data_IF_874945625222
#
_entry.id   IF_874945625222
#
_cell.length_a   1.000
_cell.length_b   1.000
_cell.length_c   1.000
_cell.angle_alpha   90.00
_cell.angle_beta   90.00
_cell.angle_gamma   90.00
#
_symmetry.space_group_name_H-M   'P 1'
#
loop_
_entity.id
_entity.type
_entity.pdbx_description
1 polymer ?
#
# COMPACT_ATOMS: atom_id res chain seq x y z
N UNK A 1 25.45 -26.87 43.96
CA UNK A 1 25.97 -25.50 43.43
C UNK A 1 27.92 -25.26 43.03
N UNK A 2 27.73 -24.59 42.17
CA UNK A 2 26.84 -23.77 41.09
C UNK A 2 26.91 -24.22 39.74
N UNK A 3 27.27 -23.62 38.74
CA UNK A 3 27.15 -22.84 37.97
C UNK A 3 25.56 -22.67 36.89
N UNK A 4 24.79 -21.70 37.21
CA UNK A 4 23.56 -20.65 36.41
C UNK A 4 24.41 -20.72 34.99
N UNK A 5 23.30 -21.41 33.89
CA UNK A 5 23.29 -20.09 32.87
C UNK A 5 22.05 -20.92 31.82
N UNK A 6 21.35 -19.38 31.58
CA UNK A 6 20.45 -19.63 30.96
C UNK A 6 19.27 -20.34 30.45
N UNK A 7 17.90 -19.99 31.62
CA UNK A 7 16.64 -19.90 30.72
C UNK A 7 16.30 -19.26 29.54
N UNK A 8 16.65 -20.34 28.11
CA UNK A 8 16.37 -19.15 26.95
C UNK A 8 14.95 -20.48 26.40
N UNK A 9 13.96 -20.88 26.43
CA UNK A 9 13.37 -21.16 25.71
C UNK A 9 12.92 -21.13 24.31
N UNK A 10 13.76 -21.48 23.28
CA UNK A 10 14.31 -20.88 21.86
C UNK A 10 13.36 -22.42 21.32
N UNK A 11 11.29 -22.09 21.06
CA UNK A 11 10.75 -22.82 20.21
C UNK A 11 11.60 -23.12 18.97
N UNK A 12 12.52 -23.69 18.79
CA UNK A 12 12.87 -24.11 17.55
C UNK A 12 12.45 -25.26 16.77
N UNK A 13 11.03 -25.05 16.05
CA UNK A 13 10.01 -25.43 14.91
C UNK A 13 10.89 -26.75 13.86
N UNK A 14 11.79 -27.34 14.86
CA UNK A 14 12.14 -28.63 13.75
C UNK A 14 11.55 -29.15 12.78
N UNK A 15 10.93 -29.19 12.37
CA UNK A 15 10.54 -29.93 10.65
C UNK A 15 11.59 -31.29 10.86
N UNK A 16 10.64 -32.77 11.08
CA UNK A 16 11.51 -33.84 10.54
C UNK A 16 10.46 -34.96 9.82
N UNK A 17 11.29 -35.94 9.50
CA UNK A 17 10.08 -37.11 8.96
C UNK A 17 9.57 -38.04 9.74
N UNK A 18 8.39 -38.64 9.58
CA UNK A 18 7.96 -39.35 10.32
C UNK A 18 8.89 -40.74 10.90
N UNK A 19 10.04 -40.89 10.31
CA UNK A 19 10.66 -42.14 10.63
C UNK A 19 12.14 -41.48 12.04
N UNK A 20 12.56 -40.37 11.14
CA UNK A 20 13.16 -39.33 12.47
C UNK A 20 12.24 -39.05 13.79
N UNK A 21 11.13 -39.04 13.66
CA UNK A 21 10.34 -38.94 14.95
C UNK A 21 10.25 -40.74 15.73
N UNK A 22 10.14 -41.05 14.99
CA UNK A 22 10.08 -42.63 15.53
C UNK A 22 11.51 -43.12 16.26
N UNK A 23 12.85 -42.82 15.57
CA UNK A 23 13.69 -43.32 15.92
C UNK A 23 14.50 -42.08 17.18
N UNK A 24 14.19 -40.66 17.15
CA UNK A 24 14.65 -40.15 17.87
C UNK A 24 14.02 -39.87 19.30
N UNK A 25 11.99 -40.19 19.32
CA UNK A 25 11.26 -39.95 19.91
C UNK A 25 10.51 -40.74 20.26
N UNK A 26 10.48 -42.09 20.01
CA UNK A 26 9.50 -43.35 20.00
C UNK A 26 7.87 -42.95 19.71
N UNK A 27 7.72 -41.81 18.67
CA UNK A 27 6.48 -41.44 18.44
C UNK A 27 6.12 -41.81 17.28
N UNK A 28 5.40 -42.77 17.37
CA UNK A 28 4.18 -43.58 16.04
C UNK A 28 3.19 -42.91 15.76
N UNK A 29 2.52 -42.08 16.78
CA UNK A 29 1.02 -41.83 16.67
C UNK A 29 0.76 -40.46 16.26
N UNK A 30 -0.03 -40.27 15.15
CA UNK A 30 -0.35 -38.87 14.76
C UNK A 30 -1.19 -38.17 15.39
N UNK A 31 -0.98 -37.02 16.02
CA UNK A 31 -1.56 -36.23 16.98
C UNK A 31 -1.96 -34.68 16.04
N UNK A 32 -1.96 -34.74 14.81
CA UNK A 32 -2.77 -33.53 14.07
C UNK A 32 -2.49 -34.25 12.52
N UNK A 33 -3.64 -34.06 11.50
CA UNK A 33 -3.92 -34.34 10.27
C UNK A 33 -4.69 -32.85 9.79
N UNK A 34 -3.54 -32.66 8.96
CA UNK A 34 -4.05 -31.23 7.79
C UNK A 34 -4.91 -31.72 6.67
N UNK A 35 -5.72 -31.67 6.35
CA UNK A 35 -6.38 -31.74 4.89
C UNK A 35 -6.59 -30.29 3.90
N UNK A 36 -5.86 -30.11 3.20
CA UNK A 36 -5.84 -29.02 2.38
C UNK A 36 -7.79 -29.91 1.50
N UNK A 37 -8.52 -28.87 1.25
CA UNK A 37 -9.36 -28.52 0.22
C UNK A 37 -8.87 -28.01 -0.56
N UNK A 38 -9.15 -28.30 -2.14
CA UNK A 38 -9.02 -27.56 -3.47
C UNK A 38 -9.93 -26.80 -3.55
N UNK A 39 -9.77 -25.53 -3.84
CA UNK A 39 -10.41 -24.17 -4.21
C UNK A 39 -11.70 -25.02 -5.08
N UNK A 40 -12.94 -25.21 -4.86
CA UNK A 40 -13.66 -24.82 -5.63
C UNK A 40 -14.68 -26.32 -5.22
N UNK A 41 -14.31 -26.97 -4.32
CA UNK A 41 -15.33 -27.97 -3.23
C UNK A 41 -15.64 -27.67 -2.46
N UNK A 42 -16.57 -27.49 -2.06
CA UNK A 42 -17.17 -27.12 -0.49
C UNK A 42 -17.17 -27.40 0.81
N UNK A 43 -16.09 -26.71 1.56
CA UNK A 43 -15.05 -26.87 2.58
C UNK A 43 -15.78 -27.26 3.84
N UNK A 44 -16.79 -26.36 3.94
CA UNK A 44 -18.24 -26.82 4.73
C UNK A 44 -18.75 -28.62 4.77
N UNK A 45 -18.69 -28.52 3.54
CA UNK A 45 -19.13 -30.50 3.16
C UNK A 45 -18.49 -31.01 3.12
N UNK A 46 -17.47 -31.08 3.10
CA UNK A 46 -15.91 -32.15 3.34
C UNK A 46 -15.64 -31.80 4.97
N UNK A 47 -15.72 -30.68 5.30
CA UNK A 47 -15.85 -30.70 7.10
C UNK A 47 -17.31 -31.30 7.38
N UNK A 48 -18.32 -30.96 6.97
CA UNK A 48 -19.55 -31.88 7.82
C UNK A 48 -19.70 -33.44 7.98
N UNK A 49 -18.79 -34.01 5.89
CA UNK A 49 -18.58 -35.53 5.76
C UNK A 49 -17.53 -36.24 6.87
N UNK A 50 -16.42 -35.05 6.92
CA UNK A 50 -15.26 -35.75 7.62
C UNK A 50 -15.87 -35.49 9.34
N UNK A 51 -16.22 -34.97 10.03
CA UNK A 51 -17.14 -34.69 11.33
C UNK A 51 -18.28 -35.69 11.57
N UNK A 52 -18.83 -36.33 10.56
CA UNK A 52 -19.41 -38.17 10.52
C UNK A 52 -18.49 -39.29 10.68
N UNK A 53 -17.60 -39.01 9.91
CA UNK A 53 -16.37 -40.35 10.07
C UNK A 53 -15.45 -40.43 11.02
N UNK A 54 -15.18 -39.41 11.38
CA UNK A 54 -14.54 -39.28 13.12
C UNK A 54 -15.24 -39.42 14.31
N UNK A 55 -16.77 -39.96 14.29
CA UNK A 55 -17.43 -40.07 15.25
C UNK A 55 -17.13 -41.30 15.98
N UNK A 56 -16.21 -41.80 15.39
CA UNK A 56 -15.82 -43.44 15.58
C UNK A 56 -14.73 -43.50 15.91
N UNK A 57 -13.95 -42.40 16.18
CA UNK A 57 -12.46 -42.42 16.82
C UNK A 57 -12.39 -41.40 17.80
N UNK A 58 -11.95 -41.92 19.16
CA UNK A 58 -11.96 -41.50 20.39
C UNK A 58 -11.15 -40.27 19.96
N UNK A 59 -11.86 -39.47 21.24
CA UNK A 59 -11.21 -37.79 21.38
C UNK A 59 -10.32 -37.55 19.97
N UNK A 60 -11.13 -37.53 19.33
CA UNK A 60 -10.82 -36.49 17.98
C UNK A 60 -11.59 -34.89 17.74
N UNK A 61 -11.12 -34.07 17.26
CA UNK A 61 -11.49 -32.62 17.26
C UNK A 61 -11.20 -32.28 15.40
N UNK A 62 -12.56 -32.55 14.80
CA UNK A 62 -12.58 -31.80 13.71
C UNK A 62 -12.60 -30.23 13.80
N UNK A 63 -11.57 -29.46 13.25
CA UNK A 63 -11.00 -27.80 13.40
C UNK A 63 -11.15 -27.35 12.00
N UNK A 64 -12.18 -26.38 12.10
CA UNK A 64 -12.60 -26.29 10.86
C UNK A 64 -11.78 -24.24 10.59
N UNK A 65 -10.91 -24.30 9.70
CA UNK A 65 -10.41 -22.83 9.45
C UNK A 65 -10.99 -22.55 8.38
N UNK A 66 -11.78 -23.37 7.96
CA UNK A 66 -12.12 -22.20 6.64
C UNK A 66 -13.44 -20.87 7.26
N UNK A 67 -14.01 -20.86 8.24
CA UNK A 67 -14.76 -20.03 8.85
C UNK A 67 -13.72 -18.89 9.22
N UNK A 68 -12.80 -19.16 9.71
CA UNK A 68 -11.85 -18.35 10.63
C UNK A 68 -10.99 -17.56 9.63
N UNK A 69 -10.89 -17.95 8.52
CA UNK A 69 -10.17 -17.66 7.58
C UNK A 69 -11.23 -16.44 6.44
N UNK A 70 -12.27 -16.90 6.64
CA UNK A 70 -12.95 -16.17 5.81
C UNK A 70 -13.46 -14.96 6.97
N UNK A 71 -13.64 -14.85 8.48
CA UNK A 71 -13.58 -13.69 9.08
C UNK A 71 -12.44 -12.67 9.17
N UNK A 72 -10.89 -13.41 9.26
CA UNK A 72 -9.56 -12.71 9.02
C UNK A 72 -9.72 -12.10 7.50
N UNK A 73 -10.22 -12.62 6.21
CA UNK A 73 -9.93 -12.29 5.55
C UNK A 73 -11.27 -11.00 4.94
N UNK A 74 -12.32 -10.82 5.95
CA UNK A 74 -13.19 -10.00 6.11
C UNK A 74 -12.81 -8.59 6.89
N UNK A 75 -12.02 -8.99 7.74
CA UNK A 75 -11.50 -7.93 8.62
C UNK A 75 -10.32 -7.24 8.00
N UNK A 76 -9.43 -8.10 7.28
CA UNK A 76 -8.55 -7.86 6.55
C UNK A 76 -9.01 -6.59 5.36
N UNK A 77 -9.89 -6.74 4.86
CA UNK A 77 -10.62 -5.74 3.31
C UNK A 77 -11.26 -4.65 4.33
N UNK A 78 -12.12 -4.83 5.83
CA UNK A 78 -12.41 -3.56 6.07
C UNK A 78 -11.27 -2.98 7.11
N UNK A 79 -10.07 -3.01 7.44
CA UNK A 79 -8.90 -2.79 7.53
C UNK A 79 -8.11 -1.91 6.42
N UNK A 80 -8.32 -2.74 4.84
CA UNK A 80 -7.96 -2.01 3.65
C UNK A 80 -8.81 -1.14 3.17
N UNK A 81 -9.80 -0.91 3.47
CA UNK A 81 -10.99 -0.11 2.80
C UNK A 81 -10.97 1.30 3.59
N UNK A 82 -10.72 1.12 5.02
CA UNK A 82 -10.61 2.12 5.80
C UNK A 82 -9.05 2.96 5.75
N UNK A 83 -7.88 2.48 5.64
CA UNK A 83 -6.72 3.19 5.24
C UNK A 83 -7.16 3.56 3.76
N UNK A 84 -7.39 3.17 2.88
CA UNK A 84 -7.89 3.59 1.46
C UNK A 84 -8.98 4.85 1.42
N UNK A 85 -9.63 4.77 2.08
CA UNK A 85 -10.53 5.98 2.56
C UNK A 85 -9.88 7.44 3.39
N UNK A 86 -8.90 6.87 4.38
CA UNK A 86 -8.32 8.07 4.46
C UNK A 86 -7.47 8.30 3.23
N UNK A 87 -6.57 7.65 2.60
CA UNK A 87 -5.82 8.24 1.86
C UNK A 87 -6.82 8.86 0.39
N UNK A 88 -7.81 8.60 0.59
CA UNK A 88 -8.93 9.63 -0.81
C UNK A 88 -9.15 10.90 0.05
N UNK A 89 -8.93 10.91 1.20
CA UNK A 89 -9.70 11.95 1.76
C UNK A 89 -7.97 12.74 1.88
N UNK A 90 -6.95 12.69 2.33
CA UNK A 90 -5.49 13.36 2.28
C UNK A 90 -5.95 13.55 1.08
N UNK A 91 -6.07 12.99 -0.40
CA UNK A 91 -5.79 12.90 -1.33
C UNK A 91 -6.48 14.30 -1.99
N UNK A 92 -7.46 14.49 -1.89
CA UNK A 92 -8.43 15.63 -1.92
C UNK A 92 -8.15 16.76 -0.76
N UNK A 93 -8.10 16.86 0.41
CA UNK A 93 -7.12 18.11 0.98
C UNK A 93 -6.02 18.64 0.12
N UNK A 94 -5.29 17.62 -0.17
CA UNK A 94 -3.96 18.13 -0.96
C UNK A 94 -4.35 18.76 -2.75
N UNK A 95 -5.46 18.43 -2.95
CA UNK A 95 -5.50 18.72 -4.27
C UNK A 95 -6.14 20.38 -4.04
N UNK A 96 -6.78 20.62 -2.35
CA UNK A 96 -7.41 21.76 -2.62
C UNK A 96 -6.51 22.88 -1.97
N UNK A 97 -5.55 22.19 -1.16
CA UNK A 97 -4.28 22.86 -1.13
C UNK A 97 -3.48 23.56 -2.01
N UNK A 98 -3.31 22.74 -2.90
CA UNK A 98 -2.36 23.06 -4.51
C UNK A 98 -3.63 24.00 -5.07
N UNK A 99 -4.72 23.94 -5.04
CA UNK A 99 -5.60 24.79 -5.52
C UNK A 99 -5.03 26.12 -5.49
N UNK A 100 -5.44 26.23 -3.80
CA UNK A 100 -5.46 27.72 -3.10
C UNK A 100 -4.15 28.04 -2.77
N UNK A 101 -2.99 27.02 -2.87
CA UNK A 101 -1.48 27.74 -3.30
C UNK A 101 -1.25 28.33 -4.90
N UNK A 102 -1.46 27.92 -5.50
CA UNK A 102 -1.71 27.95 -7.22
C UNK A 102 -2.20 29.34 -7.11
N UNK A 103 -3.93 29.70 -6.79
CA UNK A 103 -4.31 30.99 -6.74
C UNK A 103 -3.89 32.42 -6.14
N UNK A 104 -3.02 31.91 -5.06
CA UNK A 104 -1.86 33.00 -4.46
C UNK A 104 -0.78 33.28 -5.07
N UNK A 105 -0.20 31.71 -5.91
CA UNK A 105 1.14 32.22 -6.59
C UNK A 105 1.02 32.99 -8.37
N UNK A 106 -0.46 32.58 -8.81
CA UNK A 106 -0.99 32.97 -9.58
C UNK A 106 -0.94 34.92 -9.16
N UNK A 107 -1.94 35.36 -8.46
CA UNK A 107 -2.32 36.51 -8.19
C UNK A 107 -1.01 37.69 -8.47
N UNK A 108 0.32 36.67 -7.61
CA UNK A 108 1.99 37.02 -7.61
C UNK A 108 2.50 37.21 -9.21
N UNK A 109 2.32 36.10 -10.55
CA UNK A 109 3.22 36.49 -11.58
C UNK A 109 2.11 36.98 -12.54
N UNK A 110 0.84 37.67 -12.20
CA UNK A 110 -0.08 38.26 -12.84
C UNK A 110 0.58 39.48 -13.90
N UNK A 111 1.58 40.12 -13.11
CA UNK A 111 2.21 41.82 -13.95
C UNK A 111 3.16 40.54 -14.78
N UNK A 112 4.11 39.55 -14.47
CA UNK A 112 5.40 39.07 -15.20
C UNK A 112 4.25 38.37 -16.51
N UNK A 113 3.33 37.84 -16.31
CA UNK A 113 2.62 37.33 -17.45
C UNK A 113 2.34 38.55 -18.79
N UNK A 114 1.62 39.07 -17.86
CA UNK A 114 1.17 40.76 -18.37
C UNK A 114 2.37 40.98 -19.59
N UNK A 115 3.14 41.37 -18.69
CA UNK A 115 4.40 41.89 -19.75
C UNK A 115 5.26 40.25 -20.98
N UNK A 116 5.21 39.36 -20.53
CA UNK A 116 5.41 38.24 -21.31
C UNK A 116 4.19 38.36 -22.73
N UNK A 117 2.91 38.08 -22.55
CA UNK A 117 1.59 38.69 -23.71
C UNK A 117 2.10 39.74 -24.68
N UNK A 118 2.41 41.14 -23.51
CA UNK A 118 3.09 42.51 -24.90
C UNK A 118 4.12 41.82 -25.44
N UNK A 119 5.55 41.00 -24.86
CA UNK A 119 6.32 40.50 -26.09
C UNK A 119 5.93 39.38 -26.72
N UNK A 120 4.79 39.44 -27.38
CA UNK A 120 4.03 38.34 -28.13
C UNK A 120 4.32 36.77 -27.39
N UNK A 121 3.73 36.40 -26.46
CA UNK A 121 3.54 35.10 -25.89
C UNK A 121 1.94 34.99 -26.48
N UNK A 122 2.16 34.01 -27.15
CA UNK A 122 0.65 33.11 -27.25
C UNK A 122 0.34 32.19 -26.33
N UNK A 123 -0.85 31.85 -26.63
CA UNK A 123 -2.19 31.29 -25.46
C UNK A 123 -1.38 29.97 -25.59
N UNK A 124 -1.21 28.96 -26.42
CA UNK A 124 -0.42 28.17 -26.54
C UNK A 124 0.86 28.00 -25.98
N UNK A 125 1.75 28.83 -26.84
CA UNK A 125 3.25 28.85 -26.26
C UNK A 125 2.76 29.12 -24.51
N UNK A 126 1.96 30.20 -23.53
CA UNK A 126 1.83 29.85 -22.20
C UNK A 126 1.91 28.83 -21.66
N UNK A 127 0.29 28.18 -22.45
CA UNK A 127 0.30 26.18 -22.05
C UNK A 127 1.48 25.48 -22.19
N UNK A 128 2.18 25.68 -22.89
CA UNK A 128 3.34 24.27 -23.23
C UNK A 128 4.35 24.98 -22.42
N UNK A 129 4.87 26.13 -21.95
CA UNK A 129 5.55 26.36 -20.73
C UNK A 129 5.14 26.16 -19.52
N UNK A 130 4.11 26.25 -19.04
CA UNK A 130 3.26 25.54 -18.15
C UNK A 130 3.36 23.76 -17.69
N UNK A 131 2.89 23.80 -18.58
CA UNK A 131 3.48 21.83 -19.15
C UNK A 131 4.91 21.78 -18.71
N UNK A 132 5.71 22.27 -19.33
CA UNK A 132 6.92 21.97 -19.17
C UNK A 132 7.44 22.09 -17.64
N UNK A 133 7.07 23.26 -16.88
CA UNK A 133 7.35 23.36 -15.48
C UNK A 133 6.58 22.14 -14.84
N UNK A 134 5.28 22.20 -14.72
CA UNK A 134 4.59 21.17 -14.22
C UNK A 134 5.15 19.87 -14.40
N UNK A 135 6.05 19.52 -15.57
CA UNK A 135 6.55 18.00 -15.46
C UNK A 135 7.82 18.08 -15.00
N UNK A 136 8.55 19.11 -15.15
CA UNK A 136 10.01 19.10 -13.89
C UNK A 136 9.37 19.03 -12.73
N UNK A 137 8.04 19.82 -12.05
CA UNK A 137 7.87 19.70 -11.07
C UNK A 137 7.60 18.59 -10.70
N UNK A 138 6.43 17.54 -11.27
CA UNK A 138 6.29 15.82 -11.21
C UNK A 138 7.48 15.29 -11.18
N UNK A 139 8.46 15.43 -12.06
CA UNK A 139 9.92 14.58 -12.02
C UNK A 139 10.79 14.23 -10.73
N UNK A 140 10.81 15.47 -10.00
CA UNK A 140 11.64 16.22 -8.94
C UNK A 140 10.86 15.50 -7.72
N UNK A 141 9.33 16.03 -7.45
CA UNK A 141 8.72 15.22 -6.61
C UNK A 141 8.33 13.93 -6.31
N UNK A 142 8.50 12.96 -7.50
CA UNK A 142 8.48 11.58 -7.67
C UNK A 142 9.58 10.96 -7.45
N UNK A 143 10.92 11.80 -7.64
CA UNK A 143 12.61 11.45 -6.68
C UNK A 143 12.37 11.64 -5.78
N UNK A 144 11.86 12.54 -5.03
CA UNK A 144 11.50 13.07 -3.43
C UNK A 144 11.52 11.87 -2.73
N UNK A 145 9.72 11.53 -3.47
CA UNK A 145 8.55 10.39 -2.75
C UNK A 145 9.48 8.61 -3.38
N UNK A 146 10.38 9.08 -4.04
CA UNK A 146 10.81 7.33 -3.70
C UNK A 146 11.74 7.63 -2.63
N UNK A 147 12.60 8.47 -2.62
CA UNK A 147 13.70 8.30 -1.43
C UNK A 147 13.04 8.22 -0.16
N UNK A 148 11.65 8.86 0.62
CA UNK A 148 11.14 9.04 1.33
C UNK A 148 10.44 7.36 1.44
N UNK A 149 10.07 6.84 0.08
CA UNK A 149 9.45 5.25 -0.10
C UNK A 149 10.36 4.48 0.65
N UNK A 150 11.86 4.58 0.05
CA UNK A 150 12.70 3.73 0.43
C UNK A 150 13.46 3.81 1.77
N UNK A 151 13.00 4.99 2.15
CA UNK A 151 13.71 5.24 3.59
C UNK A 151 12.75 4.49 4.66
N UNK A 152 11.10 4.89 4.37
CA UNK A 152 10.34 4.46 5.38
C UNK A 152 10.17 3.03 5.12
N UNK A 153 10.19 2.36 4.02
CA UNK A 153 10.58 0.90 3.55
C UNK A 153 11.53 -0.23 4.87
N UNK A 154 12.62 0.99 5.06
CA UNK A 154 14.01 0.18 5.44
C UNK A 154 13.79 0.62 7.31
N UNK A 155 12.85 1.40 7.50
CA UNK A 155 12.55 1.98 9.06
C UNK A 155 11.52 0.82 9.30
N UNK A 156 10.35 0.64 8.96
CA UNK A 156 9.05 -0.27 9.40
C UNK A 156 9.86 -2.01 9.15
N UNK A 157 10.97 -2.19 7.49
CA UNK A 157 11.43 -3.74 8.23
C UNK A 157 12.43 -3.88 9.30
N UNK A 158 12.82 -2.77 9.30
CA UNK A 158 13.84 -2.82 10.67
C UNK A 158 12.87 -2.86 11.96
N UNK A 159 11.71 -2.62 12.08
CA UNK A 159 10.68 -2.36 13.46
C UNK A 159 10.06 -3.88 13.03
N UNK A 160 9.81 -4.44 12.06
CA UNK A 160 8.87 -5.53 11.84
C UNK A 160 9.69 -6.50 12.48
N UNK A 161 11.31 -6.91 11.74
CA UNK A 161 12.07 -7.70 12.18
C UNK A 161 13.02 -7.81 13.51
N UNK A 162 12.60 -6.23 14.57
CA UNK A 162 13.35 -6.04 15.74
C UNK A 162 12.62 -6.28 16.41
N UNK A 163 11.31 -6.01 16.64
CA UNK A 163 10.59 -5.41 17.60
C UNK A 163 9.19 -6.53 17.77
N UNK A 164 8.95 -7.18 16.50
CA UNK A 164 8.02 -8.01 16.03
C UNK A 164 8.43 -9.38 15.78
N UNK A 165 9.68 -9.90 15.71
CA UNK A 165 10.45 -11.18 14.94
C UNK A 165 9.13 -11.83 14.09
N UNK A 166 9.06 -11.04 13.14
CA UNK A 166 8.53 -11.16 11.74
C UNK A 166 9.05 -12.34 11.31
N UNK A 167 9.40 -13.50 10.97
CA UNK A 167 10.18 -14.22 10.38
C UNK A 167 10.35 -14.30 8.85
N UNK A 168 9.51 -13.71 8.09
CA UNK A 168 9.09 -13.71 6.75
C UNK A 168 8.25 -12.00 6.69
N UNK A 169 8.98 -11.37 7.03
CA UNK A 169 8.20 -9.86 6.18
C UNK A 169 8.01 -9.66 4.77
N UNK A 170 6.71 -9.92 4.09
CA UNK A 170 7.02 -10.28 2.26
C UNK A 170 6.59 -9.03 2.23
N UNK A 171 7.38 -7.63 2.46
CA UNK A 171 7.51 -6.55 1.62
C UNK A 171 7.93 -6.27 0.18
N UNK A 172 6.77 -7.04 -0.66
CA UNK A 172 7.56 -7.18 -2.06
C UNK A 172 6.24 -6.79 -2.64
N UNK A 173 6.24 -4.72 -2.78
CA UNK A 173 5.20 -4.34 -3.35
C UNK A 173 5.73 -4.35 -5.18
N UNK A 174 4.93 -4.77 -6.09
CA UNK A 174 5.16 -5.29 -7.40
C UNK A 174 5.71 -3.53 -8.14
N UNK A 175 7.14 -3.91 -8.56
CA UNK A 175 7.63 -2.80 -9.50
C UNK A 175 5.85 -2.11 -10.30
N UNK A 176 5.14 -2.55 -10.83
CA UNK A 176 4.44 -2.13 -11.73
C UNK A 176 3.69 -1.15 -11.23
N UNK A 177 3.19 -1.56 -9.60
CA UNK A 177 2.51 -0.77 -8.93
C UNK A 177 3.04 0.62 -8.43
N UNK A 178 4.49 0.70 -8.37
CA UNK A 178 5.34 1.64 -7.89
C UNK A 178 5.23 2.76 -9.24
N UNK A 179 5.56 1.91 -10.33
CA UNK A 179 5.56 2.81 -11.46
C UNK A 179 4.57 3.23 -11.71
N UNK A 180 2.89 2.42 -12.07
CA UNK A 180 1.76 3.03 -12.19
C UNK A 180 1.46 4.13 -11.04
N UNK A 181 1.91 4.50 -9.97
CA UNK A 181 2.04 5.42 -8.47
C UNK A 181 2.73 6.94 -9.50
N UNK A 182 3.89 6.55 -9.32
CA UNK A 182 4.78 7.41 -10.27
C UNK A 182 4.08 8.31 -11.39
N UNK A 183 3.68 7.37 -12.30
CA UNK A 183 3.34 8.07 -13.61
C UNK A 183 1.80 8.91 -13.52
N UNK A 184 1.25 8.46 -12.72
CA UNK A 184 0.01 8.81 -11.98
C UNK A 184 0.03 10.14 -11.05
N UNK A 185 1.28 9.91 -10.61
CA UNK A 185 1.69 11.25 -9.47
C UNK A 185 2.20 12.36 -11.09
N UNK A 186 2.97 12.07 -11.54
CA UNK A 186 3.77 12.98 -12.98
C UNK A 186 1.93 13.74 -13.88
N UNK A 187 1.08 12.81 -13.76
CA UNK A 187 0.09 12.81 -14.62
C UNK A 187 -0.81 14.02 -14.23
N UNK A 188 -0.88 13.65 -12.67
CA UNK A 188 -1.89 14.83 -11.08
C UNK A 188 -1.23 16.10 -11.27
N UNK A 189 0.41 16.12 -11.30
CA UNK A 189 0.54 17.30 -11.05
C UNK A 189 0.73 18.45 -12.74
N UNK A 190 0.93 17.57 -13.67
CA UNK A 190 0.87 18.15 -15.00
C UNK A 190 -0.75 18.80 -15.24
N UNK A 191 -1.58 17.43 -14.99
CA UNK A 191 -3.04 18.08 -14.96
C UNK A 191 -3.46 19.33 -14.01
N UNK A 192 -3.27 19.69 -12.78
CA UNK A 192 -3.30 20.14 -11.81
C UNK A 192 -2.36 21.73 -12.40
N UNK A 193 -1.32 22.30 -12.48
CA UNK A 193 -0.74 23.22 -13.24
C UNK A 193 -1.65 23.48 -14.86
N UNK A 194 -1.91 22.67 -15.79
CA UNK A 194 -2.55 23.12 -16.74
C UNK A 194 -3.78 23.51 -16.19
N UNK A 195 -4.79 22.76 -15.59
CA UNK A 195 -6.36 23.49 -14.67
C UNK A 195 -5.89 25.39 -14.30
N UNK A 196 -4.93 25.00 -13.57
CA UNK A 196 -4.20 26.21 -12.41
C UNK A 196 -4.18 26.98 -13.98
N UNK A 197 -3.03 27.02 -14.90
CA UNK A 197 -3.10 27.95 -16.12
C UNK A 197 -3.96 28.29 -16.82
N UNK A 198 -4.91 27.33 -17.13
CA UNK A 198 -6.28 28.15 -17.71
C UNK A 198 -6.89 29.17 -16.98
N UNK A 199 -6.96 28.92 -15.54
CA UNK A 199 -7.48 29.65 -14.74
C UNK A 199 -7.49 31.13 -14.77
N UNK A 200 -5.83 31.27 -14.98
CA UNK A 200 -5.08 32.35 -15.42
C UNK A 200 -5.77 33.69 -16.43
N UNK A 201 -5.68 32.57 -17.69
CA UNK A 201 -6.28 33.08 -18.69
C UNK A 201 -7.68 33.52 -18.67
N UNK A 202 -8.57 32.96 -17.77
CA UNK A 202 -9.71 33.07 -17.93
C UNK A 202 -10.21 34.68 -16.96
N UNK A 203 -9.34 34.83 -16.01
CA UNK A 203 -9.69 35.68 -15.02
C UNK A 203 -9.11 36.79 -15.48
N UNK A 204 -8.00 37.23 -16.08
CA UNK A 204 -7.62 38.43 -17.47
C UNK A 204 -8.28 38.43 -17.77
N UNK A 205 -9.19 37.80 -19.11
CA UNK A 205 -9.72 38.10 -19.42
C UNK A 205 -11.08 39.21 -19.28
N UNK A 206 -11.67 38.51 -17.37
CA UNK A 206 -12.46 38.72 -17.30
C UNK A 206 -12.32 40.23 -16.37
N UNK A 207 -10.95 40.63 -16.35
CA UNK A 207 -10.39 41.96 -15.78
C UNK A 207 -10.51 43.36 -17.10
N UNK A 208 -9.79 42.70 -18.08
CA UNK A 208 -9.63 43.52 -19.34
C UNK A 208 -10.83 44.04 -20.06
N UNK A 209 -11.93 43.36 -19.83
CA UNK A 209 -13.82 43.61 -20.50
C UNK A 209 -14.34 44.52 -19.17
N UNK A 210 -13.36 45.00 -18.21
CA UNK A 210 -14.32 45.29 -16.66
C UNK A 210 -13.80 46.92 -16.69
N UNK A 211 -12.03 46.77 -16.93
CA UNK A 211 -11.64 48.37 -17.53
C UNK A 211 -12.02 48.82 -18.68
#
# INVERSE_FOLDING_TARGET
MPVNQGFFEIINHFIMTNEQMEQNFGVKEYQTVSISVTSGSGAKEVSANLGKITKNVHKCIVKDYSEQSRQQNLYLFQKMFFYYGIAIVLLGISLLHIMNSMQYLIAARKREFGILRAMGITDTGFKKMIAKEGLRYGIYSGITVLICYFIIQKVLYYFMVHVYLYLHPKAFISWEVLAAVILLNIVICVCVTLVSGKAVLKEQIAEEIKE
#
